data_IF_299154390079
#
_entry.id   IF_299154390079
#
_cell.length_a   1.000
_cell.length_b   1.000
_cell.length_c   1.000
_cell.angle_alpha   90.00
_cell.angle_beta   90.00
_cell.angle_gamma   90.00
#
_symmetry.space_group_name_H-M   'P 1'
#
loop_
_entity.id
_entity.type
_entity.pdbx_description
1 polymer ?
#
# COMPACT_ATOMS: atom_id res chain seq x y z
N UNK A 1 0.11 -21.14 1.53
CA UNK A 1 -1.29 -21.62 1.91
C UNK A 1 -1.25 -22.95 2.11
N UNK A 2 -0.80 -23.94 1.96
CA UNK A 2 -1.21 -25.29 2.48
C UNK A 2 -0.56 -25.83 4.21
N UNK A 3 0.48 -24.35 4.06
CA UNK A 3 1.37 -24.96 5.65
C UNK A 3 0.10 -23.81 6.75
N UNK A 4 -0.22 -23.01 6.14
CA UNK A 4 -1.69 -22.48 6.93
C UNK A 4 -2.84 -23.09 6.61
N UNK A 5 -3.36 -23.88 5.91
CA UNK A 5 -4.06 -24.82 6.25
C UNK A 5 -3.73 -26.09 7.44
N UNK A 6 -2.36 -26.37 7.33
CA UNK A 6 -2.18 -27.73 8.57
C UNK A 6 -2.28 -26.71 9.68
N UNK A 7 -2.11 -25.11 10.12
CA UNK A 7 -2.01 -24.47 11.07
C UNK A 7 -3.39 -24.72 11.62
N UNK A 8 -4.53 -25.02 10.94
CA UNK A 8 -5.82 -24.55 11.89
C UNK A 8 -5.88 -25.98 12.21
N UNK A 9 -5.28 -26.93 12.45
CA UNK A 9 -5.01 -27.76 13.27
C UNK A 9 -5.22 -27.60 14.43
N UNK A 10 -3.81 -26.79 14.94
CA UNK A 10 -3.52 -26.30 16.48
C UNK A 10 -3.72 -24.81 16.73
N UNK A 11 -4.84 -24.16 15.90
CA UNK A 11 -5.50 -23.03 15.71
C UNK A 11 -6.32 -22.77 16.96
N UNK A 12 -6.39 -21.62 18.12
CA UNK A 12 -7.02 -21.46 19.14
C UNK A 12 -8.74 -21.30 18.81
N UNK A 13 -8.93 -21.17 17.60
CA UNK A 13 -9.94 -20.67 17.19
C UNK A 13 -9.95 -21.38 15.82
N UNK A 14 -10.33 -22.73 14.98
CA UNK A 14 -10.17 -23.52 13.88
C UNK A 14 -11.32 -22.41 12.82
N UNK A 15 -12.82 -22.12 13.37
CA UNK A 15 -13.34 -21.50 12.69
C UNK A 15 -13.01 -20.14 11.74
N UNK A 16 -12.24 -19.65 12.58
CA UNK A 16 -11.48 -17.99 12.31
C UNK A 16 -10.15 -18.47 11.11
N UNK A 17 -9.74 -19.65 11.89
CA UNK A 17 -8.58 -19.82 11.16
C UNK A 17 -8.85 -20.56 9.87
N UNK A 18 -9.84 -21.09 9.14
CA UNK A 18 -10.50 -21.54 8.24
C UNK A 18 -11.40 -20.57 7.59
N UNK A 19 -12.13 -19.70 7.66
CA UNK A 19 -12.46 -18.00 7.40
C UNK A 19 -11.45 -17.55 6.56
N UNK A 20 -9.98 -17.60 7.48
CA UNK A 20 -8.77 -16.60 6.86
C UNK A 20 -8.23 -17.73 5.84
N UNK A 21 -8.09 -18.88 6.21
CA UNK A 21 -7.30 -19.62 4.55
C UNK A 21 -7.86 -19.86 3.90
N UNK A 22 -9.63 -19.77 3.78
CA UNK A 22 -10.33 -19.56 2.68
C UNK A 22 -10.27 -18.19 2.09
N UNK A 23 -10.28 -17.49 2.38
CA UNK A 23 -9.86 -16.18 1.94
C UNK A 23 -8.67 -15.85 1.10
N UNK A 24 -7.32 -16.42 1.50
CA UNK A 24 -6.07 -16.83 0.89
C UNK A 24 -6.21 -17.72 -0.30
N UNK A 25 -7.07 -18.66 -0.09
CA UNK A 25 -7.17 -19.71 -1.36
C UNK A 25 -7.52 -18.67 -2.74
N UNK A 26 -8.91 -18.30 -2.43
CA UNK A 26 -9.73 -17.55 -3.22
C UNK A 26 -8.49 -16.73 -3.70
N UNK A 27 -7.74 -15.51 -3.18
CA UNK A 27 -7.05 -14.97 -3.90
C UNK A 27 -6.14 -15.98 -4.54
N UNK A 28 -5.53 -16.83 -4.47
CA UNK A 28 -4.76 -17.79 -5.04
C UNK A 28 -4.78 -18.30 -6.42
N UNK A 29 -6.64 -19.12 -5.94
CA UNK A 29 -6.74 -19.14 -7.25
C UNK A 29 -7.34 -17.63 -8.51
N UNK A 30 -7.73 -16.85 -7.64
CA UNK A 30 -7.66 -15.83 -8.54
C UNK A 30 -7.04 -15.32 -9.35
N UNK A 31 -5.36 -15.50 -8.41
CA UNK A 31 -3.94 -15.27 -9.43
C UNK A 31 -3.86 -16.07 -10.24
N UNK A 32 -4.02 -17.44 -10.03
CA UNK A 32 -3.40 -18.11 -10.86
C UNK A 32 -4.40 -18.13 -12.25
N UNK A 33 -5.96 -17.84 -12.01
CA UNK A 33 -6.28 -17.63 -13.35
C UNK A 33 -5.93 -16.52 -14.05
N UNK A 34 -5.94 -15.64 -13.41
CA UNK A 34 -5.40 -14.27 -13.96
C UNK A 34 -3.71 -14.87 -15.17
N UNK A 35 -2.85 -15.07 -14.08
CA UNK A 35 -1.75 -15.64 -15.14
C UNK A 35 -2.41 -16.05 -16.10
N UNK A 36 -3.00 -17.23 -16.16
CA UNK A 36 -3.32 -17.90 -17.35
C UNK A 36 -3.99 -17.34 -18.29
N UNK A 37 -5.02 -16.59 -17.64
CA UNK A 37 -5.66 -15.52 -18.98
C UNK A 37 -4.34 -14.92 -19.53
N UNK A 38 -3.85 -13.98 -19.07
CA UNK A 38 -2.15 -13.07 -19.30
C UNK A 38 -1.38 -13.84 -20.39
N UNK A 39 -1.24 -15.32 -20.10
CA UNK A 39 -0.35 -16.29 -21.07
C UNK A 39 -0.73 -16.26 -22.43
N UNK A 40 -2.64 -16.47 -22.23
CA UNK A 40 -3.26 -16.93 -23.74
C UNK A 40 -3.43 -15.70 -24.45
N UNK A 41 -3.79 -14.40 -23.85
CA UNK A 41 -4.50 -13.53 -24.87
C UNK A 41 -3.02 -12.53 -24.55
N UNK A 42 -2.74 -12.38 -25.87
CA UNK A 42 -1.47 -11.30 -26.45
C UNK A 42 -1.89 -9.49 -26.13
N UNK A 43 -3.53 -9.29 -26.04
CA UNK A 43 -4.09 -8.07 -25.53
C UNK A 43 -4.19 -7.86 -23.85
N UNK A 44 -3.37 -9.34 -22.86
CA UNK A 44 -3.87 -9.56 -21.55
C UNK A 44 -3.10 -7.99 -20.58
N UNK A 45 -1.98 -7.53 -20.88
CA UNK A 45 -1.31 -6.09 -20.52
C UNK A 45 -2.06 -5.11 -20.86
N UNK A 46 -2.33 -4.53 -21.96
CA UNK A 46 -3.18 -3.70 -22.79
C UNK A 46 -4.47 -3.63 -21.78
N UNK A 47 -5.43 -4.92 -21.63
CA UNK A 47 -6.48 -5.01 -21.07
C UNK A 47 -6.40 -4.51 -19.50
N UNK A 48 -5.32 -5.45 -19.12
CA UNK A 48 -5.18 -4.84 -17.80
C UNK A 48 -4.42 -3.37 -17.34
N UNK A 49 -4.07 -3.06 -18.12
CA UNK A 49 -3.92 -1.53 -18.47
C UNK A 49 -5.05 -0.27 -18.49
N UNK A 50 -6.25 -0.92 -18.93
CA UNK A 50 -7.36 -0.56 -18.91
C UNK A 50 -8.28 -0.20 -18.08
N UNK A 51 -8.64 -1.51 -17.46
CA UNK A 51 -9.14 -2.35 -16.21
C UNK A 51 -8.46 -1.02 -15.16
N UNK A 52 -7.28 -1.36 -15.04
CA UNK A 52 -6.44 -0.67 -13.98
C UNK A 52 -6.59 0.99 -14.18
N UNK A 53 -6.39 1.88 -15.27
CA UNK A 53 -7.42 2.72 -15.90
C UNK A 53 -8.57 3.14 -15.09
N UNK A 54 -9.81 2.22 -15.54
CA UNK A 54 -10.92 2.36 -15.31
C UNK A 54 -11.03 2.81 -13.61
N UNK A 55 -10.83 1.27 -12.77
CA UNK A 55 -10.87 1.12 -11.42
C UNK A 55 -9.79 3.05 -10.46
N UNK A 56 -8.81 3.36 -11.26
CA UNK A 56 -8.50 4.32 -10.69
C UNK A 56 -8.93 5.82 -10.66
N UNK A 57 -9.64 5.87 -12.08
CA UNK A 57 -10.84 6.40 -12.18
C UNK A 57 -11.96 6.65 -11.08
N UNK A 58 -12.38 5.46 -11.15
CA UNK A 58 -13.34 5.25 -9.42
C UNK A 58 -13.21 5.54 -8.60
N UNK A 59 -11.59 4.79 -7.84
CA UNK A 59 -11.12 5.33 -6.73
C UNK A 59 -10.84 6.78 -6.73
N UNK A 60 -10.50 7.55 -7.46
CA UNK A 60 -10.43 9.15 -7.56
C UNK A 60 -11.63 9.65 -7.62
N UNK A 61 -12.60 9.69 -8.06
CA UNK A 61 -14.10 9.94 -8.00
C UNK A 61 -14.37 9.70 -6.65
N UNK A 62 -14.24 8.41 -6.22
CA UNK A 62 -14.96 8.13 -4.37
C UNK A 62 -13.98 9.00 -4.06
N UNK A 63 -12.81 9.30 -3.64
CA UNK A 63 -12.15 10.30 -2.84
C UNK A 63 -12.19 11.30 -2.85
N UNK A 64 -13.15 11.87 -4.10
CA UNK A 64 -12.82 13.23 -4.06
C UNK A 64 -14.80 13.83 -3.41
N UNK A 65 -15.44 12.79 -4.16
CA UNK A 65 -16.80 12.68 -3.17
C UNK A 65 -16.98 12.93 -2.10
N UNK A 66 -16.32 11.56 -1.68
CA UNK A 66 -16.37 11.15 0.24
C UNK A 66 -15.55 12.81 0.90
N UNK A 67 -14.58 13.36 0.02
CA UNK A 67 -14.17 14.09 0.96
C UNK A 67 -14.95 15.92 0.94
N UNK A 68 -16.10 15.37 0.33
CA UNK A 68 -17.28 16.83 0.37
C UNK A 68 -18.43 15.79 1.03
N UNK A 69 -18.92 14.58 0.55
CA UNK A 69 -19.96 14.45 1.46
C UNK A 69 -19.39 13.88 3.02
N UNK A 70 -18.50 14.20 3.02
CA UNK A 70 -18.15 13.85 5.03
C UNK A 70 -17.76 15.10 5.16
N UNK A 71 -17.75 16.48 4.89
CA UNK A 71 -17.00 17.63 5.30
C UNK A 71 -15.85 17.51 6.14
N UNK A 72 -15.18 16.51 4.84
CA UNK A 72 -13.51 17.02 6.04
C UNK A 72 -12.92 18.43 5.52
N UNK A 73 -13.01 18.55 4.71
CA UNK A 73 -12.18 20.52 4.45
C UNK A 73 -13.31 21.36 5.71
N UNK A 74 -14.38 20.76 6.58
CA UNK A 74 -14.62 21.37 7.65
C UNK A 74 -14.24 21.13 8.74
N UNK A 75 -13.78 19.62 9.37
CA UNK A 75 -13.43 19.22 10.06
C UNK A 75 -12.64 17.58 10.65
N UNK A 76 -11.26 17.72 10.64
CA UNK A 76 -10.42 16.63 10.39
C UNK A 76 -10.73 15.34 11.52
N UNK A 77 -11.76 15.51 12.20
CA UNK A 77 -12.26 14.17 12.90
C UNK A 77 -12.78 13.67 11.69
N UNK A 78 -13.49 14.26 10.66
CA UNK A 78 -14.41 13.82 9.28
C UNK A 78 -13.12 12.65 8.26
N UNK A 79 -12.12 12.96 8.35
CA UNK A 79 -10.83 12.36 7.57
C UNK A 79 -11.01 11.08 7.99
N UNK A 80 -10.93 10.38 9.02
CA UNK A 80 -11.10 8.39 9.22
C UNK A 80 -12.78 8.11 8.37
N UNK A 81 -13.23 9.04 8.12
CA UNK A 81 -14.45 8.61 7.18
C UNK A 81 -13.86 8.42 5.85
N UNK A 82 -12.54 9.05 5.07
CA UNK A 82 -12.31 8.86 3.99
C UNK A 82 -11.43 7.63 3.62
N UNK A 83 -12.38 6.54 3.82
CA UNK A 83 -12.05 5.49 3.23
C UNK A 83 -12.59 4.65 2.05
N UNK A 84 -13.52 5.16 1.34
CA UNK A 84 -14.05 5.11 -0.05
C UNK A 84 -14.41 3.53 -0.21
N UNK A 85 -14.19 2.39 -0.90
CA UNK A 85 -15.14 1.18 -0.25
C UNK A 85 -13.96 0.35 0.08
N UNK A 86 -12.90 0.45 0.60
CA UNK A 86 -12.14 0.17 1.79
C UNK A 86 -12.01 -0.33 2.93
N UNK A 87 -13.37 0.54 3.28
CA UNK A 87 -13.47 0.94 4.94
C UNK A 87 -12.26 1.20 5.56
N UNK A 88 -11.61 1.46 5.14
CA UNK A 88 -9.94 2.04 6.12
C UNK A 88 -9.40 2.69 5.04
N UNK A 89 -8.92 4.02 5.59
CA UNK A 89 -7.98 5.11 4.84
C UNK A 89 -6.69 4.47 3.87
N UNK A 90 -5.80 3.87 5.27
CA UNK A 90 -4.59 3.68 4.97
C UNK A 90 -4.47 2.44 3.79
N UNK A 91 -5.68 1.64 4.20
CA UNK A 91 -5.90 0.34 2.85
C UNK A 91 -6.03 0.90 1.43
N UNK A 92 -7.15 2.35 1.54
CA UNK A 92 -7.42 3.12 0.21
C UNK A 92 -6.32 3.57 -0.45
N UNK A 93 -5.28 4.26 0.58
CA UNK A 93 -4.31 5.01 0.22
C UNK A 93 -3.16 4.00 -0.65
N UNK A 94 -2.93 2.72 0.30
CA UNK A 94 -2.01 1.82 -0.69
C UNK A 94 -3.01 1.54 -2.07
N UNK A 95 -4.41 1.15 -1.82
CA UNK A 95 -4.85 0.47 -3.55
C UNK A 95 -4.77 1.51 -4.69
N UNK A 96 -4.48 3.12 -4.18
CA UNK A 96 -4.07 3.98 -5.18
C UNK A 96 -2.67 4.12 -5.06
N UNK A 97 -1.80 3.70 -4.72
CA UNK A 97 -0.34 3.51 -5.09
C UNK A 97 -0.13 2.68 -5.45
N UNK A 98 -0.52 1.15 -5.55
CA UNK A 98 -0.08 -0.11 -5.95
C UNK A 98 -0.78 0.34 -8.01
N UNK A 99 -1.65 0.93 -7.97
CA UNK A 99 -2.04 1.59 -9.78
C UNK A 99 -0.67 2.26 -10.74
N UNK A 100 -0.09 3.29 -9.80
CA UNK A 100 0.77 3.64 -9.93
C UNK A 100 1.61 3.14 -11.27
N UNK A 101 2.13 2.16 -10.61
CA UNK A 101 3.13 1.20 -11.51
C UNK A 101 2.74 0.69 -13.31
N UNK A 102 1.76 0.35 -13.18
CA UNK A 102 0.61 0.06 -14.77
C UNK A 102 0.37 1.49 -14.80
N UNK A 103 0.22 2.64 -14.24
CA UNK A 103 -0.18 4.09 -15.24
C UNK A 103 1.04 4.29 -15.91
N UNK A 104 2.71 4.12 -14.90
CA UNK A 104 3.78 4.63 -15.72
C UNK A 104 4.01 3.92 -16.55
N UNK A 105 3.89 2.23 -16.57
CA UNK A 105 4.37 1.86 -18.21
C UNK A 105 2.95 2.15 -18.92
N UNK A 106 2.11 2.66 -18.77
CA UNK A 106 0.79 3.42 -19.84
C UNK A 106 1.16 4.59 -20.15
N UNK A 107 1.92 5.35 -19.37
CA UNK A 107 2.94 6.40 -20.31
C UNK A 107 3.55 6.15 -20.89
N UNK A 108 4.53 5.05 -20.78
CA UNK A 108 5.44 4.73 -21.30
C UNK A 108 5.29 3.97 -22.68
N UNK A 109 4.62 3.10 -22.64
CA UNK A 109 4.18 2.35 -23.83
C UNK A 109 2.92 2.66 -24.60
N UNK A 110 2.08 3.40 -24.01
CA UNK A 110 1.17 3.34 -25.01
C UNK A 110 1.20 4.98 -25.53
N UNK A 111 0.35 5.64 -26.49
CA UNK A 111 0.24 6.72 -26.99
C UNK A 111 -0.98 7.48 -26.96
N UNK A 112 -0.93 8.59 -27.36
CA UNK A 112 -2.60 9.66 -27.20
C UNK A 112 -3.22 9.43 -26.13
N UNK A 113 -4.55 9.14 -26.22
CA UNK A 113 -5.37 9.35 -25.25
C UNK A 113 -5.16 8.56 -23.81
N UNK A 114 -4.61 7.10 -24.20
CA UNK A 114 -4.16 6.54 -22.73
C UNK A 114 -2.96 7.27 -22.18
N UNK A 115 -2.11 7.41 -22.59
CA UNK A 115 -1.08 8.63 -22.00
C UNK A 115 -1.57 9.75 -21.60
N UNK A 116 -2.06 10.46 -21.84
CA UNK A 116 -2.56 11.60 -20.97
C UNK A 116 -3.26 11.40 -20.20
N UNK A 117 -4.35 10.61 -20.41
CA UNK A 117 -5.09 10.64 -19.29
C UNK A 117 -4.81 9.53 -17.91
N UNK A 118 -3.54 8.30 -18.55
CA UNK A 118 -2.69 7.94 -16.99
C UNK A 118 -2.00 8.87 -16.67
N UNK A 119 -1.46 10.00 -17.20
CA UNK A 119 -0.88 11.18 -16.63
C UNK A 119 -1.58 12.02 -15.88
N UNK A 120 -2.97 12.10 -16.05
CA UNK A 120 -4.24 12.85 -15.04
C UNK A 120 -4.32 12.23 -14.11
N UNK A 121 -4.04 11.12 -14.58
CA UNK A 121 -4.68 10.06 -13.17
C UNK A 121 -3.78 9.78 -12.26
N UNK A 122 -1.88 10.07 -12.42
CA UNK A 122 -1.03 10.08 -11.75
C UNK A 122 -0.65 11.41 -11.19
N UNK A 123 -1.50 12.39 -11.84
CA UNK A 123 -1.69 13.40 -11.06
C UNK A 123 -2.81 13.72 -10.14
N UNK A 124 -4.07 13.32 -10.04
CA UNK A 124 -5.23 12.69 -9.59
C UNK A 124 -4.98 11.91 -7.79
N UNK A 125 -3.91 10.82 -8.63
CA UNK A 125 -4.11 9.89 -7.16
C UNK A 125 -2.86 10.91 -6.38
N UNK A 126 -1.82 10.92 -6.85
CA UNK A 126 -1.03 12.16 -6.37
C UNK A 126 -1.55 12.74 -5.09
N UNK A 127 -2.40 13.83 -5.35
CA UNK A 127 -3.23 14.37 -4.87
C UNK A 127 -3.85 13.77 -4.00
N UNK A 128 -4.64 12.51 -4.39
CA UNK A 128 -5.85 12.10 -3.82
C UNK A 128 -4.81 11.77 -2.47
N UNK A 129 -3.84 11.65 -2.40
CA UNK A 129 -2.51 10.43 -1.33
C UNK A 129 -2.96 11.70 -0.02
N UNK A 130 -2.41 13.10 -0.41
CA UNK A 130 -2.10 14.54 0.53
C UNK A 130 -3.75 14.49 1.32
N UNK A 131 -4.63 14.48 0.29
CA UNK A 131 -6.38 14.13 1.07
C UNK A 131 -6.25 13.30 2.23
N UNK A 132 -5.56 12.15 1.64
CA UNK A 132 -5.89 10.50 2.49
C UNK A 132 -4.79 10.60 3.83
N UNK A 133 -3.86 11.74 3.70
CA UNK A 133 -2.78 12.31 4.69
C UNK A 133 -2.51 10.70 5.48
N UNK A 134 -2.08 9.66 4.59
CA UNK A 134 -1.20 8.50 5.13
C UNK A 134 0.54 8.50 5.18
N UNK A 135 0.86 8.35 6.02
CA UNK A 135 2.48 8.60 6.42
C UNK A 135 3.29 7.64 5.30
N UNK A 136 2.51 6.70 5.31
CA UNK A 136 3.31 5.40 4.24
C UNK A 136 3.01 5.71 2.59
N UNK A 137 2.00 6.38 2.77
CA UNK A 137 2.01 6.63 1.40
C UNK A 137 2.57 7.69 0.58
N UNK A 138 2.97 8.51 1.31
CA UNK A 138 4.14 9.26 0.99
C UNK A 138 5.44 8.84 0.78
N UNK A 139 5.33 8.21 1.61
CA UNK A 139 6.99 7.06 1.66
C UNK A 139 6.64 5.89 0.78
N UNK A 140 5.93 5.66 0.31
CA UNK A 140 5.40 4.57 -1.17
C UNK A 140 5.43 5.13 -2.54
N UNK A 141 5.22 6.59 -2.44
CA UNK A 141 4.91 7.71 -3.56
C UNK A 141 6.74 7.83 -3.90
N UNK A 142 7.46 8.34 -2.97
CA UNK A 142 8.55 8.94 -3.15
C UNK A 142 9.84 7.80 -3.47
N UNK A 143 9.38 6.46 -2.92
CA UNK A 143 9.90 5.03 -2.78
C UNK A 143 9.84 4.59 -4.85
N UNK A 144 8.50 5.33 -5.19
CA UNK A 144 7.85 4.41 -6.49
C UNK A 144 8.69 5.05 -7.45
N UNK A 145 8.78 6.97 -7.40
CA UNK A 145 9.13 7.31 -8.02
C UNK A 145 11.03 7.33 -8.21
N UNK A 146 11.80 7.28 -6.62
CA UNK A 146 13.33 6.67 -6.79
C UNK A 146 13.62 5.56 -7.78
N UNK A 147 12.89 4.41 -7.75
CA UNK A 147 12.52 3.46 -8.34
C UNK A 147 12.51 3.70 -9.78
N UNK A 148 11.84 4.45 -10.32
CA UNK A 148 10.95 4.71 -11.66
C UNK A 148 12.69 5.86 -12.22
N UNK A 149 12.73 6.73 -11.60
CA UNK A 149 14.19 7.19 -12.10
C UNK A 149 15.57 6.46 -12.39
N UNK A 150 15.63 5.08 -10.89
CA UNK A 150 16.81 4.48 -10.84
C UNK A 150 16.82 3.96 -12.23
N UNK A 151 15.92 3.34 -12.79
CA UNK A 151 15.44 2.44 -13.67
C UNK A 151 15.42 2.91 -15.18
N UNK A 152 15.34 4.36 -15.25
CA UNK A 152 15.33 5.24 -16.27
C UNK A 152 16.73 5.68 -16.23
N UNK A 153 17.90 5.91 -15.54
CA UNK A 153 19.24 6.13 -15.52
C UNK A 153 19.70 4.44 -15.69
N UNK A 154 19.83 3.62 -15.05
CA UNK A 154 20.42 2.67 -15.41
C UNK A 154 19.81 1.90 -17.27
N UNK A 155 18.96 2.18 -17.20
CA UNK A 155 18.18 1.95 -18.91
C UNK A 155 19.02 2.64 -19.66
N UNK A 156 19.32 3.84 -19.58
CA UNK A 156 20.16 4.91 -20.49
C UNK A 156 20.81 4.08 -20.55
N UNK A 157 22.04 4.74 -19.32
CA UNK A 157 23.54 3.97 -19.11
C UNK A 157 23.30 2.75 -20.01
N UNK A 158 23.18 1.79 -20.26
CA UNK A 158 23.24 0.10 -21.06
C UNK A 158 22.80 0.33 -22.46
N UNK A 159 21.94 1.22 -22.60
CA UNK A 159 21.39 0.83 -23.99
C UNK A 159 22.32 2.27 -25.00
N UNK A 160 23.13 2.27 -24.12
CA UNK A 160 23.94 3.00 -25.24
C UNK A 160 24.07 4.34 -26.55
N UNK A 161 22.29 4.09 -26.88
CA UNK A 161 21.51 5.10 -27.87
C UNK A 161 21.64 6.36 -27.33
N UNK A 162 22.22 7.28 -27.84
CA UNK A 162 21.58 9.23 -27.45
C UNK A 162 20.25 9.44 -27.64
N UNK A 163 19.89 9.05 -29.00
CA UNK A 163 18.65 9.50 -29.93
C UNK A 163 17.62 8.62 -28.71
N UNK A 164 17.37 7.72 -28.30
CA UNK A 164 16.42 6.63 -27.17
C UNK A 164 17.10 7.05 -25.88
N UNK A 165 17.91 7.62 -25.74
CA UNK A 165 18.28 8.03 -24.15
C UNK A 165 17.06 9.81 -23.80
N UNK A 166 17.37 10.51 -24.91
CA UNK A 166 16.60 11.51 -24.55
C UNK A 166 15.17 12.02 -24.56
N UNK A 167 14.75 10.96 -25.29
CA UNK A 167 13.31 10.79 -25.40
C UNK A 167 12.44 9.84 -24.50
N UNK A 168 13.04 8.88 -23.98
CA UNK A 168 12.41 8.15 -22.89
C UNK A 168 13.03 8.93 -21.39
N UNK A 169 13.95 9.09 -20.97
CA UNK A 169 14.21 10.61 -19.94
C UNK A 169 13.58 11.42 -19.82
N UNK A 170 12.98 12.19 -21.05
CA UNK A 170 11.69 13.10 -21.10
C UNK A 170 10.60 12.40 -20.32
N UNK A 171 10.10 11.21 -20.38
CA UNK A 171 8.80 10.97 -20.28
C UNK A 171 8.78 10.64 -18.84
N UNK A 172 10.52 10.36 -18.22
CA UNK A 172 10.32 9.64 -16.93
C UNK A 172 10.13 11.32 -16.21
N UNK A 173 11.00 12.16 -16.63
CA UNK A 173 10.99 13.18 -16.06
C UNK A 173 9.53 13.85 -15.93
N UNK A 174 8.89 13.56 -17.14
CA UNK A 174 7.44 14.22 -17.50
C UNK A 174 6.26 13.64 -15.88
N UNK A 175 6.41 12.00 -15.57
CA UNK A 175 5.77 11.22 -15.15
C UNK A 175 6.33 11.93 -13.52
N UNK A 176 7.29 12.26 -12.92
CA UNK A 176 8.12 12.87 -11.66
C UNK A 176 7.19 14.21 -11.89
N UNK A 177 7.72 15.26 -12.32
CA UNK A 177 6.64 16.34 -12.65
C UNK A 177 5.28 16.38 -12.53
N UNK A 178 4.78 15.56 -12.79
CA UNK A 178 3.47 15.41 -12.80
C UNK A 178 3.20 14.77 -11.80
N UNK A 179 3.16 14.20 -11.05
CA UNK A 179 3.40 13.49 -9.65
C UNK A 179 3.60 14.25 -8.59
N UNK A 180 4.83 14.95 -8.48
CA UNK A 180 5.15 15.88 -7.76
C UNK A 180 4.17 17.17 -7.79
N UNK A 181 4.03 17.61 -8.53
CA UNK A 181 2.40 18.82 -8.49
C UNK A 181 1.36 18.37 -8.14
N UNK A 182 0.87 17.08 -8.50
CA UNK A 182 -0.54 16.69 -7.79
C UNK A 182 -0.09 16.75 -6.09
N UNK A 183 1.10 16.46 -5.76
CA UNK A 183 1.40 16.17 -4.24
C UNK A 183 1.33 17.75 -3.65
N UNK A 184 2.22 18.49 -4.43
CA UNK A 184 2.14 20.13 -4.14
C UNK A 184 0.67 20.75 -3.82
N UNK A 185 0.19 20.53 -5.23
CA UNK A 185 -1.50 21.17 -5.25
C UNK A 185 -1.89 20.52 -4.39
N UNK A 186 -2.05 19.47 -3.43
CA UNK A 186 -3.13 18.56 -2.72
C UNK A 186 -2.43 19.74 -1.17
N UNK A 187 -1.46 19.33 -1.55
CA UNK A 187 -1.00 20.45 -0.22
C UNK A 187 -1.45 21.51 0.26
N UNK A 188 -1.24 22.46 -0.99
CA UNK A 188 -1.87 23.54 -1.36
C UNK A 188 -3.27 24.00 -0.84
N UNK A 189 -4.29 22.97 -1.62
CA UNK A 189 -5.09 22.54 -1.37
C UNK A 189 -6.28 22.43 -0.36
N UNK A 190 -5.27 21.58 0.78
CA UNK A 190 -5.45 21.43 2.33
C UNK A 190 -5.43 22.24 2.81
N UNK A 191 -4.53 23.56 2.65
CA UNK A 191 -3.82 24.16 3.27
C UNK A 191 -4.94 25.11 3.31
N UNK A 192 -5.43 25.81 2.40
CA UNK A 192 -6.23 26.51 1.65
C UNK A 192 -7.74 26.64 2.58
N UNK A 193 -8.23 25.42 2.46
CA UNK A 193 -9.18 24.83 2.94
C UNK A 193 -9.48 24.84 4.20
N UNK A 194 -8.41 24.15 5.47
CA UNK A 194 -8.21 24.67 6.30
C UNK A 194 -8.24 25.86 7.29
N UNK A 195 -7.49 26.67 6.12
CA UNK A 195 -7.50 28.42 6.67
C UNK A 195 -8.91 29.11 6.88
N UNK A 196 -9.52 28.76 5.46
CA UNK A 196 -10.66 29.02 5.45
C UNK A 196 -11.75 28.76 5.78
N UNK A 197 -12.00 27.58 6.22
CA UNK A 197 -12.85 26.57 7.04
C UNK A 197 -12.75 26.14 8.34
N UNK A 198 -11.48 26.39 8.99
CA UNK A 198 -11.64 25.60 9.95
C UNK A 198 -10.71 27.03 11.30
N UNK A 199 -11.44 27.34 12.06
CA UNK A 199 -10.28 28.64 12.87
C UNK A 199 -9.96 27.87 13.43
N UNK A 200 -9.29 26.45 13.23
CA UNK A 200 -8.16 26.05 13.68
C UNK A 200 -6.65 26.33 13.35
N UNK A 201 -5.85 26.07 14.43
CA UNK A 201 -4.32 27.08 13.94
C UNK A 201 -3.64 25.41 13.08
N UNK A 202 -3.39 26.14 11.60
CA UNK A 202 -2.90 25.37 10.63
C UNK A 202 -1.72 24.96 10.68
N UNK A 203 -0.71 25.06 11.62
CA UNK A 203 0.60 24.37 11.81
C UNK A 203 0.77 23.23 12.16
N UNK A 204 -0.42 22.28 12.21
CA UNK A 204 -0.18 21.17 12.41
C UNK A 204 -1.18 20.16 11.39
N UNK A 205 -1.02 20.54 9.77
CA UNK A 205 -1.16 20.10 8.65
C UNK A 205 -0.20 20.38 7.49
N UNK A 206 0.96 21.54 7.66
CA UNK A 206 1.94 20.94 6.66
C UNK A 206 2.61 19.92 6.33
N UNK A 207 3.27 19.24 5.01
CA UNK A 207 3.98 18.39 5.21
C UNK A 207 5.11 18.44 6.03
N UNK A 208 6.02 19.51 6.46
CA UNK A 208 6.58 19.36 7.33
C UNK A 208 6.46 19.18 8.50
N UNK A 209 5.05 19.28 9.13
CA UNK A 209 4.48 19.21 10.41
C UNK A 209 4.40 17.66 10.69
N UNK A 210 3.89 17.05 9.47
CA UNK A 210 3.70 15.45 9.11
C UNK A 210 4.88 14.49 9.17
N UNK A 211 6.01 15.54 8.37
CA UNK A 211 7.45 14.30 8.44
C UNK A 211 8.21 14.69 9.58
N UNK A 212 8.08 15.28 10.45
CA UNK A 212 8.47 15.87 11.78
C UNK A 212 7.16 14.41 13.02
N UNK A 213 6.17 14.30 12.62
CA UNK A 213 5.40 13.42 13.27
C UNK A 213 5.69 12.21 12.86
N UNK A 214 6.75 11.80 11.97
CA UNK A 214 7.57 10.75 11.45
C UNK A 214 8.41 10.17 12.19
N UNK A 215 9.14 11.55 12.43
CA UNK A 215 10.35 11.40 13.22
C UNK A 215 9.69 10.86 14.79
N UNK A 216 9.11 12.24 15.48
CA UNK A 216 8.65 11.81 16.75
C UNK A 216 7.79 10.99 16.88
N UNK A 217 7.58 10.02 16.33
CA UNK A 217 6.93 9.21 16.47
C UNK A 217 5.69 8.66 17.58
N UNK A 218 4.79 9.17 16.92
CA UNK A 218 3.25 8.72 17.66
C UNK A 218 2.92 7.29 17.24
N UNK A 219 4.34 6.40 17.45
CA UNK A 219 4.24 4.72 17.35
C UNK A 219 4.39 4.50 18.80
N UNK A 220 3.99 5.27 20.23
CA UNK A 220 3.52 4.53 21.42
C UNK A 220 2.76 3.08 21.34
N UNK A 221 1.42 3.34 20.28
CA UNK A 221 0.69 2.86 20.63
C UNK A 221 1.18 1.26 19.70
N UNK A 222 1.34 1.07 18.49
CA UNK A 222 2.42 0.30 17.53
C UNK A 222 3.15 -0.47 18.63
N UNK A 223 4.25 0.56 19.12
CA UNK A 223 4.92 -0.43 20.26
C UNK A 223 5.17 -0.85 20.94
N UNK A 224 3.67 -0.52 21.77
CA UNK A 224 3.30 -1.49 22.67
C UNK A 224 2.39 -2.90 22.31
N UNK A 225 2.31 -2.76 21.19
CA UNK A 225 1.42 -3.63 20.09
C UNK A 225 2.47 -4.46 19.72
N UNK A 226 3.66 -4.30 19.18
CA UNK A 226 5.16 -5.27 18.80
C UNK A 226 5.69 -5.70 19.96
N UNK A 227 5.85 -5.05 21.35
CA UNK A 227 6.32 -5.76 22.37
C UNK A 227 5.36 -7.14 22.80
N UNK A 228 4.22 -6.40 23.38
CA UNK A 228 3.16 -7.50 23.39
C UNK A 228 2.85 -8.45 22.41
N UNK A 229 3.34 -8.78 20.81
CA UNK A 229 2.84 -9.59 20.02
C UNK A 229 4.12 -10.47 20.38
N UNK A 230 5.75 -9.96 20.79
CA UNK A 230 6.66 -10.28 20.80
C UNK A 230 6.86 -11.50 22.00
N UNK A 231 5.90 -10.88 23.10
CA UNK A 231 5.48 -11.92 24.29
C UNK A 231 4.98 -13.01 23.74
N UNK A 232 3.96 -13.33 23.17
CA UNK A 232 3.15 -13.81 22.41
C UNK A 232 4.22 -15.03 21.85
N UNK A 233 4.60 -14.30 21.01
CA UNK A 233 5.88 -15.37 19.68
C UNK A 233 6.91 -15.91 20.79
N UNK A 234 7.18 -15.27 21.66
CA UNK A 234 8.42 -16.22 22.63
C UNK A 234 7.56 -17.58 23.39
N UNK A 235 6.03 -17.35 23.29
CA UNK A 235 5.37 -18.78 24.28
C UNK A 235 5.48 -19.54 23.29
N UNK A 236 4.92 -19.58 21.77
CA UNK A 236 4.84 -20.59 20.24
C UNK A 236 5.84 -19.94 19.96
N UNK A 237 7.20 -20.06 19.58
CA UNK A 237 8.05 -19.62 18.40
C UNK A 237 7.82 -20.42 17.26
N UNK A 238 8.03 -21.76 17.54
CA UNK A 238 8.29 -22.74 16.10
C UNK A 238 6.97 -22.56 15.47
N UNK A 239 5.26 -23.14 16.13
CA UNK A 239 4.21 -23.01 15.39
C UNK A 239 3.23 -22.31 15.30
N UNK A 240 3.41 -21.25 16.52
CA UNK A 240 2.80 -20.23 16.77
C UNK A 240 1.40 -20.71 17.03
N UNK A 241 0.20 -19.48 16.80
CA UNK A 241 -1.22 -20.42 17.53
C UNK A 241 -2.14 -20.61 16.16
N UNK A 242 -1.75 -20.38 15.23
CA UNK A 242 -2.57 -20.87 13.86
C UNK A 242 -3.14 -19.82 13.21
N UNK A 243 -3.42 -19.89 12.14
CA UNK A 243 -3.82 -18.47 11.24
C UNK A 243 -4.95 -17.70 11.63
N UNK A 244 -5.01 -16.77 11.65
CA UNK A 244 -6.12 -15.36 11.86
C UNK A 244 -6.25 -15.58 13.24
N UNK A 245 -5.39 -16.16 13.94
CA UNK A 245 -5.59 -16.17 15.70
C UNK A 245 -4.65 -15.39 16.39
N UNK A 246 -4.01 -14.34 15.92
CA UNK A 246 -3.11 -13.32 16.13
C UNK A 246 -4.22 -12.69 17.42
N UNK A 247 -5.18 -12.19 17.14
CA UNK A 247 -6.21 -11.38 18.17
C UNK A 247 -6.61 -12.33 19.57
N UNK A 248 -6.86 -13.37 19.28
CA UNK A 248 -6.97 -14.20 20.74
C UNK A 248 -6.21 -14.67 21.20
N UNK A 249 -4.88 -14.74 20.49
CA UNK A 249 -3.39 -14.91 21.49
C UNK A 249 -3.03 -13.99 21.86
N UNK A 250 -3.04 -12.55 21.58
CA UNK A 250 -2.87 -10.90 22.12
C UNK A 250 -3.67 -10.85 23.32
N UNK A 251 -4.87 -11.10 23.23
CA UNK A 251 -5.60 -11.27 24.34
C UNK A 251 -5.35 -11.30 25.58
N UNK A 252 -5.00 -12.42 25.71
CA UNK A 252 -4.01 -13.15 26.85
C UNK A 252 -2.65 -12.23 27.37
N UNK A 253 -2.22 -11.70 26.64
CA UNK A 253 -1.19 -10.78 27.27
C UNK A 253 -1.81 -9.18 27.70
N UNK A 254 -2.64 -8.74 26.71
CA UNK A 254 -3.31 -7.33 26.76
C UNK A 254 -4.20 -7.56 27.66
N UNK A 255 -4.89 -8.03 28.10
CA UNK A 255 -5.75 -7.91 29.12
C UNK A 255 -5.29 -8.66 30.70
N UNK A 256 -4.33 -9.23 30.65
CA UNK A 256 -3.69 -9.13 32.40
C UNK A 256 -2.88 -7.63 32.14
N UNK A 257 -2.27 -7.53 31.23
CA UNK A 257 -1.33 -5.80 31.84
C UNK A 257 -2.57 -4.45 31.89
N UNK A 258 -3.81 -4.73 30.96
CA UNK A 258 -4.67 -3.53 31.20
C UNK A 258 -6.30 -3.74 31.73
N UNK A 259 -6.50 -3.04 32.68
CA UNK A 259 -8.27 -3.17 33.01
C UNK A 259 -8.80 -2.37 31.69
N UNK A 260 -8.31 -1.94 30.45
CA UNK A 260 -9.39 -1.60 29.37
C UNK A 260 -9.46 -2.90 28.56
N UNK A 261 -10.87 -2.64 27.78
CA UNK A 261 -11.01 -4.18 26.90
C UNK A 261 -10.77 -3.37 25.52
N UNK A 262 -9.72 -2.81 25.24
CA UNK A 262 -9.21 -2.67 23.66
C UNK A 262 -7.93 -3.47 23.74
N UNK A 263 -8.40 -4.65 22.79
CA UNK A 263 -7.80 -5.54 22.13
C UNK A 263 -7.18 -4.98 20.99
N UNK A 264 -6.03 -5.42 20.74
CA UNK A 264 -5.16 -5.15 19.23
C UNK A 264 -5.63 -6.29 18.25
N UNK A 265 -6.90 -5.79 17.40
CA UNK A 265 -6.99 -7.08 16.30
C UNK A 265 -5.84 -7.07 15.23
N UNK A 266 -4.69 -6.80 14.89
CA UNK A 266 -3.61 -6.57 14.07
C UNK A 266 -2.27 -6.25 14.62
N UNK A 267 -1.68 -6.88 14.48
CA UNK A 267 -0.02 -6.27 14.86
C UNK A 267 0.62 -4.99 14.39
N UNK A 268 -0.04 -4.83 12.93
CA UNK A 268 -0.03 -3.80 12.03
C UNK A 268 1.80 -3.81 11.82
N UNK A 269 2.01 -4.98 11.63
CA UNK A 269 3.44 -5.42 10.95
C UNK A 269 3.03 -6.57 10.53
N UNK A 270 2.70 -7.12 9.08
CA UNK A 270 2.63 -8.30 8.59
C UNK A 270 3.87 -9.28 9.27
N UNK A 271 4.88 -8.79 9.31
CA UNK A 271 6.13 -9.94 9.73
C UNK A 271 5.98 -10.41 10.96
N UNK A 272 5.43 -9.49 11.67
CA UNK A 272 5.51 -9.60 13.19
C UNK A 272 4.13 -11.03 13.06
N UNK A 273 2.88 -10.09 12.47
CA UNK A 273 1.43 -11.26 12.40
C UNK A 273 1.78 -12.77 12.02
N UNK A 274 2.61 -12.67 11.08
CA UNK A 274 3.01 -14.01 10.07
C UNK A 274 3.41 -14.89 11.56
N UNK A 275 4.58 -13.91 12.15
CA UNK A 275 5.06 -14.99 13.38
C UNK A 275 4.80 -15.28 14.08
N UNK A 276 3.66 -14.60 14.96
CA UNK A 276 2.70 -15.09 16.15
C UNK A 276 1.54 -15.98 15.11
N UNK A 277 1.46 -16.14 13.93
CA UNK A 277 0.49 -17.14 13.76
C UNK A 277 0.92 -18.29 13.42
N UNK A 278 1.43 -18.23 12.62
CA UNK A 278 2.45 -19.10 11.95
C UNK A 278 3.81 -19.71 12.22
N UNK A 279 4.38 -19.04 13.29
CA UNK A 279 5.54 -19.27 14.03
C UNK A 279 6.81 -18.83 12.82
N UNK A 280 8.28 -19.53 13.02
CA UNK A 280 9.09 -19.08 12.21
C UNK A 280 9.36 -19.76 10.66
N UNK A 281 8.52 -21.23 10.94
CA UNK A 281 8.17 -21.68 9.52
C UNK A 281 7.72 -20.95 8.28
N UNK A 282 6.50 -20.15 9.67
CA UNK A 282 5.62 -19.20 8.60
C UNK A 282 6.07 -17.52 8.13
N UNK A 283 6.77 -17.32 9.16
CA UNK A 283 7.79 -16.25 8.51
C UNK A 283 8.57 -16.77 7.65
N UNK A 284 9.60 -17.26 7.81
CA UNK A 284 10.67 -17.73 6.96
C UNK A 284 9.88 -17.77 5.35
N UNK A 285 8.72 -18.37 5.06
CA UNK A 285 7.98 -18.89 3.95
C UNK A 285 7.81 -16.90 3.33
N UNK A 286 6.99 -16.46 4.03
CA UNK A 286 6.66 -15.20 3.99
C UNK A 286 7.53 -14.72 2.98
N UNK A 287 8.99 -14.12 4.12
CA UNK A 287 10.27 -13.28 3.93
C UNK A 287 10.76 -14.07 2.32
N UNK A 288 11.02 -15.41 2.50
CA UNK A 288 11.43 -16.24 1.19
C UNK A 288 10.64 -15.47 -0.04
N UNK A 289 9.45 -15.51 -0.05
CA UNK A 289 8.51 -15.01 -1.14
C UNK A 289 9.11 -13.56 -1.91
N UNK A 290 8.97 -12.50 -0.85
CA UNK A 290 9.70 -11.07 -1.19
C UNK A 290 11.48 -11.13 -1.57
N UNK A 291 11.80 -12.37 -1.14
CA UNK A 291 13.41 -12.25 -1.40
C UNK A 291 13.54 -12.70 -2.65
N UNK A 292 12.53 -14.35 -3.43
CA UNK A 292 12.07 -14.18 -4.64
C UNK A 292 11.85 -13.61 -5.67
N UNK A 293 11.26 -12.99 -5.33
CA UNK A 293 10.51 -12.04 -6.62
C UNK A 293 11.68 -10.95 -7.07
N UNK A 294 12.14 -10.45 -5.12
CA UNK A 294 13.35 -9.33 -5.66
C UNK A 294 14.51 -10.19 -6.39
N UNK A 295 14.89 -10.86 -6.01
CA UNK A 295 15.88 -11.60 -7.06
C UNK A 295 15.46 -11.58 -8.65
N UNK A 296 14.47 -12.52 -8.70
CA UNK A 296 13.97 -12.90 -10.23
C UNK A 296 13.68 -11.05 -11.44
N UNK A 297 13.47 -9.91 -9.96
CA UNK A 297 13.53 -8.36 -10.74
C UNK A 297 14.89 -8.25 -11.29
N UNK A 298 15.54 -8.27 -10.36
CA UNK A 298 17.30 -8.17 -10.52
C UNK A 298 17.53 -8.44 -11.40
N UNK A 299 17.52 -10.15 -11.64
CA UNK A 299 17.58 -10.82 -12.82
C UNK A 299 17.50 -10.50 -13.95
N UNK A 300 16.06 -10.32 -13.68
CA UNK A 300 15.56 -9.49 -15.08
C UNK A 300 15.59 -8.42 -15.67
N UNK A 301 16.24 -7.00 -14.44
CA UNK A 301 17.17 -5.85 -14.52
C UNK A 301 17.93 -5.87 -15.45
N UNK A 302 19.11 -6.79 -15.37
CA UNK A 302 20.59 -7.24 -15.48
C UNK A 302 20.32 -7.89 -17.10
N UNK A 303 19.33 -8.79 -17.64
CA UNK A 303 19.08 -9.61 -18.56
C UNK A 303 18.81 -8.68 -19.63
N UNK A 304 18.45 -7.79 -19.66
CA UNK A 304 18.21 -7.02 -20.99
C UNK A 304 18.86 -5.56 -20.53
#
# INVERSE_FOLDING_TARGET
IVYMGVSIVWAINCVEGFSIWNRWILIFIAMILSIGFMLKDNHAIKNLIICTIVIATINVLSCIICYYVFDVHISQRNNLKLNGFYGNKNIFAVALLFKLPFLYYAVLRFKKFIRYYSLFLIFAISFCLIILSTRSSFIGLFLQLAVLCFYGVFYQIKSRKLSLIFKHSRLYLLICLVAVSGFVLGDAFIKYNFAHYSKIETNNYSIGARVTSIAEGNSKGRLLIWKNTCEIIKQSPLLGYGVGNHKLAIMKVECAKKHDYIVSDHAHNDFLEMFSELGIFGLLNYVSTYLVFGIMALKQMFRY
#
